data_IF_878381275089
#
_entry.id   IF_878381275089
#
_cell.length_a   1.000
_cell.length_b   1.000
_cell.length_c   1.000
_cell.angle_alpha   90.00
_cell.angle_beta   90.00
_cell.angle_gamma   90.00
#
_symmetry.space_group_name_H-M   'P 1'
#
loop_
_entity.id
_entity.type
_entity.pdbx_description
1 polymer ?
#
# COMPACT_ATOMS: atom_id res chain seq x y z
N UNK A 1 -5.35 -17.23 -10.42
CA UNK A 1 -4.82 -16.69 -9.25
C UNK A 1 -4.14 -14.95 -9.90
N UNK A 2 -4.58 -14.14 -9.22
CA UNK A 2 -3.32 -12.83 -9.52
C UNK A 2 -2.37 -12.99 -9.35
N UNK A 3 -1.21 -12.09 -10.26
CA UNK A 3 0.26 -12.81 -10.06
C UNK A 3 0.65 -11.57 -9.08
N UNK A 4 1.26 -11.85 -8.26
CA UNK A 4 2.61 -11.04 -6.93
C UNK A 4 3.54 -10.49 -7.40
N UNK A 5 3.83 -9.02 -6.99
CA UNK A 5 5.16 -8.42 -6.77
C UNK A 5 6.07 -9.63 -6.36
N UNK A 6 7.34 -9.26 -6.51
CA UNK A 6 8.74 -9.94 -5.38
C UNK A 6 9.74 -9.14 -5.43
N UNK A 7 10.04 -8.84 -3.85
CA UNK A 7 11.08 -7.95 -3.82
C UNK A 7 12.35 -8.31 -3.27
N UNK A 8 13.99 -8.04 -3.82
CA UNK A 8 14.33 -8.34 -3.36
C UNK A 8 15.48 -6.98 -2.85
N UNK A 9 15.38 -7.08 -1.33
CA UNK A 9 15.86 -6.02 -0.61
C UNK A 9 17.25 -6.16 -0.30
N UNK A 10 17.59 -7.24 -0.51
CA UNK A 10 19.30 -7.65 -0.29
C UNK A 10 20.59 -7.74 -1.31
N UNK A 11 21.25 -7.46 -1.26
CA UNK A 11 22.94 -7.61 -2.22
C UNK A 11 23.26 -8.68 -2.78
N UNK A 12 23.00 -9.16 -4.01
CA UNK A 12 23.31 -10.69 -4.34
C UNK A 12 23.23 -10.78 -5.93
N UNK A 13 23.73 -11.78 -6.36
CA UNK A 13 23.27 -12.50 -7.69
C UNK A 13 22.39 -13.02 -8.00
N UNK A 14 21.29 -12.82 -9.15
CA UNK A 14 19.95 -13.60 -9.65
C UNK A 14 20.71 -14.14 -11.13
N UNK A 15 20.40 -15.09 -10.82
CA UNK A 15 21.09 -16.33 -12.02
C UNK A 15 19.93 -17.40 -12.36
N UNK A 16 19.64 -18.11 -13.68
CA UNK A 16 18.97 -19.07 -13.85
C UNK A 16 19.79 -20.42 -14.28
N UNK A 17 19.68 -21.58 -13.17
CA UNK A 17 19.62 -22.84 -13.47
C UNK A 17 18.66 -23.41 -13.71
N UNK A 18 18.56 -24.12 -14.92
CA UNK A 18 17.74 -25.42 -15.55
C UNK A 18 16.77 -24.10 -15.59
N UNK A 19 15.25 -24.39 -15.09
CA UNK A 19 14.15 -23.89 -14.74
C UNK A 19 13.86 -23.04 -14.10
N UNK A 20 14.73 -22.66 -12.56
CA UNK A 20 14.23 -22.13 -12.16
C UNK A 20 15.32 -20.78 -11.69
N UNK A 21 14.84 -19.62 -10.96
CA UNK A 21 15.72 -18.83 -11.00
C UNK A 21 16.45 -18.56 -9.12
N UNK A 22 17.42 -18.31 -9.06
CA UNK A 22 17.78 -18.42 -7.89
C UNK A 22 18.37 -16.72 -7.26
N UNK A 23 18.19 -16.29 -6.26
CA UNK A 23 19.07 -15.68 -5.13
C UNK A 23 20.09 -15.76 -4.81
N UNK A 24 21.34 -15.51 -4.83
CA UNK A 24 22.50 -15.51 -4.25
C UNK A 24 23.14 -14.63 -3.54
N UNK A 25 23.60 -14.96 -2.77
CA UNK A 25 24.74 -14.06 -1.72
C UNK A 25 25.43 -15.17 -0.87
N UNK A 26 26.35 -14.31 0.14
CA UNK A 26 27.26 -14.73 1.43
C UNK A 26 26.59 -15.75 2.44
N UNK A 27 25.24 -15.46 2.61
CA UNK A 27 24.40 -16.15 3.53
C UNK A 27 23.07 -16.65 3.20
N UNK A 28 22.94 -16.12 1.89
CA UNK A 28 21.73 -17.03 1.48
C UNK A 28 21.38 -17.45 -0.08
N UNK A 29 20.78 -18.25 -0.29
CA UNK A 29 20.61 -19.03 -1.39
C UNK A 29 18.74 -19.65 -1.34
N UNK A 30 18.47 -18.95 -1.95
CA UNK A 30 17.12 -18.77 -2.40
C UNK A 30 16.25 -19.35 -3.58
N UNK A 31 15.55 -19.81 -4.34
CA UNK A 31 14.78 -19.98 -5.23
C UNK A 31 13.52 -18.75 -5.73
N UNK A 32 13.60 -18.61 -6.70
CA UNK A 32 12.18 -17.75 -6.86
C UNK A 32 11.21 -17.90 -7.37
N UNK A 33 10.02 -18.10 -7.22
CA UNK A 33 9.00 -19.09 -7.99
C UNK A 33 8.30 -18.11 -8.71
N UNK A 34 8.85 -18.24 -10.04
CA UNK A 34 8.29 -17.48 -10.97
C UNK A 34 7.19 -17.73 -11.69
N UNK A 35 6.36 -18.52 -11.47
CA UNK A 35 4.92 -19.29 -12.12
C UNK A 35 3.53 -18.10 -11.78
N UNK A 36 4.31 -16.99 -10.06
CA UNK A 36 3.36 -16.82 -9.96
C UNK A 36 2.89 -14.74 -9.77
N UNK A 37 4.86 -14.54 -10.34
CA UNK A 37 5.43 -13.40 -10.45
C UNK A 37 5.01 -12.30 -11.32
N UNK A 38 4.54 -11.31 -11.46
CA UNK A 38 4.47 -10.24 -12.42
C UNK A 38 5.40 -9.65 -12.54
N UNK A 39 6.00 -8.47 -11.43
CA UNK A 39 7.01 -7.73 -11.79
C UNK A 39 8.01 -8.89 -10.50
N UNK A 40 9.00 -8.33 -10.48
CA UNK A 40 10.41 -8.49 -9.66
C UNK A 40 11.18 -6.82 -9.29
N UNK A 41 11.42 -6.55 -8.10
CA UNK A 41 11.79 -4.91 -7.58
C UNK A 41 12.87 -5.62 -7.01
N UNK A 42 13.82 -4.93 -7.75
CA UNK A 42 15.27 -5.06 -6.94
C UNK A 42 16.04 -3.76 -6.63
N UNK A 43 15.54 -4.00 -4.99
CA UNK A 43 15.90 -2.95 -4.09
C UNK A 43 17.09 -2.55 -3.42
N UNK A 44 17.46 -3.67 -3.86
CA UNK A 44 19.19 -4.33 -3.47
C UNK A 44 19.96 -4.19 -4.57
N UNK A 45 21.99 -4.25 -3.98
CA UNK A 45 22.20 -4.31 -5.52
C UNK A 45 22.57 -5.83 -5.91
N UNK A 46 22.12 -5.35 -7.27
CA UNK A 46 22.36 -6.85 -7.63
C UNK A 46 22.71 -7.28 -9.03
N UNK A 47 23.52 -8.62 -8.89
CA UNK A 47 24.37 -8.92 -10.29
C UNK A 47 23.08 -9.64 -11.15
N UNK A 48 23.29 -9.77 -12.45
CA UNK A 48 22.17 -10.75 -13.47
C UNK A 48 23.27 -10.94 -14.59
N UNK A 49 22.45 -11.59 -15.53
CA UNK A 49 22.96 -11.88 -17.21
C UNK A 49 22.14 -12.05 -17.71
N UNK A 50 22.51 -12.30 -18.95
CA UNK A 50 21.99 -12.87 -20.15
C UNK A 50 20.94 -13.58 -20.30
N UNK A 51 21.35 -14.83 -19.63
CA UNK A 51 20.64 -15.82 -19.29
C UNK A 51 19.23 -16.05 -18.53
N UNK A 52 19.44 -15.32 -17.54
CA UNK A 52 18.13 -14.64 -16.47
C UNK A 52 17.24 -13.50 -17.26
N UNK A 53 18.09 -12.94 -18.28
CA UNK A 53 17.10 -11.73 -18.77
C UNK A 53 16.09 -12.82 -19.79
N UNK A 54 16.96 -13.24 -20.65
CA UNK A 54 16.84 -13.99 -21.51
C UNK A 54 14.96 -15.30 -21.37
N UNK A 55 15.07 -15.88 -20.15
CA UNK A 55 14.32 -16.46 -19.40
C UNK A 55 13.35 -15.32 -18.61
N UNK A 56 13.47 -14.44 -18.29
CA UNK A 56 11.96 -13.57 -17.80
C UNK A 56 11.50 -13.01 -18.70
N UNK A 57 11.96 -12.53 -19.89
CA UNK A 57 11.29 -12.13 -21.46
C UNK A 57 10.49 -13.67 -21.50
N UNK A 58 10.89 -14.85 -21.52
CA UNK A 58 9.89 -15.48 -22.12
C UNK A 58 8.79 -15.93 -21.13
N UNK A 59 8.91 -15.37 -20.07
CA UNK A 59 7.95 -15.67 -18.85
C UNK A 59 7.20 -14.59 -19.17
N UNK A 60 7.62 -13.44 -19.64
CA UNK A 60 7.12 -11.93 -19.36
C UNK A 60 6.70 -11.69 -18.38
N UNK A 61 7.82 -11.35 -17.45
CA UNK A 61 8.30 -10.96 -16.31
C UNK A 61 9.05 -9.56 -16.12
N UNK A 62 8.21 -8.70 -15.61
CA UNK A 62 9.13 -6.99 -15.22
C UNK A 62 10.10 -7.40 -14.65
N UNK A 63 11.22 -6.14 -14.32
CA UNK A 63 12.05 -6.30 -13.75
C UNK A 63 12.72 -4.71 -13.53
N UNK A 64 12.31 -4.52 -12.35
CA UNK A 64 12.57 -2.69 -11.97
C UNK A 64 13.84 -2.62 -10.80
N UNK A 65 14.32 -1.61 -11.07
CA UNK A 65 15.83 -1.16 -10.19
C UNK A 65 15.79 -0.41 -9.87
N UNK A 66 16.36 -0.35 -8.63
CA UNK A 66 16.54 1.13 -7.64
C UNK A 66 18.02 1.60 -7.63
N UNK A 67 18.52 2.79 -7.31
CA UNK A 67 19.27 2.89 -6.54
C UNK A 67 19.76 2.97 -5.28
N UNK A 68 20.84 3.15 -4.25
CA UNK A 68 21.29 2.77 -3.33
C UNK A 68 20.36 4.08 -2.49
N UNK A 69 19.34 4.99 -2.55
CA UNK A 69 18.61 5.99 -2.03
C UNK A 69 17.48 5.29 -2.29
N UNK A 70 16.71 4.15 -2.75
CA UNK A 70 15.97 3.92 -2.95
C UNK A 70 15.33 4.54 -4.32
N UNK A 71 15.78 5.24 -5.13
CA UNK A 71 15.29 5.89 -6.06
C UNK A 71 15.22 5.22 -7.61
N UNK A 72 13.74 5.43 -8.35
CA UNK A 72 13.79 4.41 -9.22
C UNK A 72 14.80 4.46 -10.80
N UNK A 73 15.54 3.52 -10.73
CA UNK A 73 16.93 3.99 -11.52
C UNK A 73 16.31 3.59 -13.52
N UNK A 74 15.26 2.68 -13.03
CA UNK A 74 14.65 1.97 -14.76
C UNK A 74 14.16 0.47 -14.67
N UNK A 75 13.53 -0.04 -15.63
CA UNK A 75 13.28 -1.33 -15.89
C UNK A 75 13.48 -1.82 -16.90
N UNK A 76 14.11 -3.33 -16.49
CA UNK A 76 14.10 -4.46 -17.87
C UNK A 76 12.91 -4.71 -18.02
N UNK A 77 12.01 -4.00 -19.72
CA UNK A 77 10.87 -4.56 -19.73
C UNK A 77 10.91 -5.70 -21.04
N UNK A 78 10.15 -6.93 -20.63
CA UNK A 78 10.37 -7.82 -22.01
C UNK A 78 9.66 -7.19 -23.42
N UNK A 79 9.84 -8.21 -24.21
CA UNK A 79 9.84 -7.60 -24.99
C UNK A 79 7.95 -8.28 -25.41
N UNK A 80 7.20 -7.05 -25.83
CA UNK A 80 6.14 -7.79 -25.76
C UNK A 80 5.94 -8.49 -27.24
N UNK A 81 4.78 -9.67 -26.92
CA UNK A 81 5.03 -10.66 -27.57
C UNK A 81 3.68 -10.63 -28.21
N UNK A 82 2.70 -9.93 -27.94
CA UNK A 82 1.52 -9.39 -28.59
C UNK A 82 1.56 -8.10 -28.36
N UNK A 83 1.94 -7.59 -29.91
CA UNK A 83 2.09 -6.06 -30.34
C UNK A 83 0.79 -5.75 -31.59
N UNK A 84 -0.39 -5.54 -31.46
CA UNK A 84 -1.91 -5.30 -32.10
C UNK A 84 -0.70 -4.16 -32.84
N UNK A 85 -0.41 -4.18 -34.06
CA UNK A 85 0.19 -3.12 -34.84
C UNK A 85 -1.14 -1.91 -35.01
N UNK A 86 -2.43 -3.08 -35.27
CA UNK A 86 -3.51 -1.94 -35.43
C UNK A 86 -3.89 -0.79 -34.23
N UNK A 87 -3.19 -1.34 -32.81
CA UNK A 87 -3.69 -0.47 -31.50
C UNK A 87 -2.55 0.42 -31.49
N UNK A 88 -1.49 0.11 -32.20
CA UNK A 88 -0.02 1.42 -32.11
C UNK A 88 -0.42 2.45 -33.14
N UNK A 89 -1.04 2.05 -34.41
CA UNK A 89 -1.38 2.79 -35.26
C UNK A 89 -2.55 3.82 -34.75
N UNK A 90 -3.85 3.03 -34.19
CA UNK A 90 -4.98 3.81 -33.49
C UNK A 90 -4.39 5.01 -32.73
N UNK A 91 -3.51 4.65 -31.86
CA UNK A 91 -2.95 4.95 -30.97
C UNK A 91 -2.03 6.84 -31.42
N UNK A 92 -1.39 6.50 -32.55
CA UNK A 92 -0.37 7.55 -33.11
C UNK A 92 -1.50 8.18 -33.84
N UNK A 93 -2.84 7.45 -34.36
CA UNK A 93 -3.61 8.57 -34.99
C UNK A 93 -4.47 9.46 -33.85
N UNK A 94 -4.68 9.09 -32.53
CA UNK A 94 -5.37 9.70 -31.89
C UNK A 94 -4.99 10.67 -30.76
N UNK A 95 -3.31 10.44 -30.87
CA UNK A 95 -2.27 11.72 -30.50
C UNK A 95 -2.17 12.84 -31.40
N UNK A 96 -2.27 12.52 -32.74
CA UNK A 96 -1.94 13.72 -33.80
C UNK A 96 -2.97 14.74 -33.71
N UNK A 97 -4.34 13.85 -33.82
CA UNK A 97 -5.17 14.50 -34.00
C UNK A 97 -5.99 15.22 -32.38
N UNK A 98 -5.72 16.57 -32.78
CA UNK A 98 -6.42 17.33 -31.68
C UNK A 98 -7.17 17.37 -31.13
N UNK A 99 -8.20 16.72 -31.61
CA UNK A 99 -9.57 16.72 -30.75
C UNK A 99 -9.71 15.51 -30.20
N UNK A 100 -9.24 14.35 -30.92
CA UNK A 100 -8.83 13.13 -30.02
C UNK A 100 -7.95 12.93 -29.14
N UNK A 101 -7.11 13.56 -29.40
CA UNK A 101 -5.69 13.54 -28.03
C UNK A 101 -6.62 14.51 -26.74
N UNK A 102 -7.52 15.74 -27.17
CA UNK A 102 -8.11 16.59 -26.16
C UNK A 102 -9.39 15.58 -25.64
N UNK A 103 -9.53 14.74 -26.27
CA UNK A 103 -11.01 14.01 -25.67
C UNK A 103 -10.37 13.28 -24.58
N UNK A 104 -9.23 12.02 -24.92
CA UNK A 104 -8.82 11.58 -23.95
C UNK A 104 -7.86 12.02 -22.91
N UNK A 105 -7.57 13.02 -23.11
CA UNK A 105 -6.79 14.24 -22.00
C UNK A 105 -7.95 14.13 -21.16
N UNK A 106 -9.20 15.02 -21.42
CA UNK A 106 -10.27 14.91 -20.31
C UNK A 106 -10.70 14.14 -19.88
N UNK A 107 -10.89 12.68 -20.86
CA UNK A 107 -11.26 12.07 -19.52
C UNK A 107 -10.55 11.16 -19.00
N UNK A 108 -9.05 11.45 -18.92
CA UNK A 108 -8.33 11.01 -17.72
C UNK A 108 -7.99 12.49 -16.91
N UNK A 109 -8.49 13.63 -16.93
CA UNK A 109 -8.62 14.43 -15.97
C UNK A 109 -9.88 14.47 -15.13
N UNK A 110 -11.00 14.29 -15.72
CA UNK A 110 -12.47 13.71 -15.24
C UNK A 110 -12.43 12.99 -14.45
N UNK A 111 -11.72 11.54 -14.65
CA UNK A 111 -11.69 10.58 -14.16
C UNK A 111 -10.86 10.73 -12.84
N UNK A 112 -9.62 11.62 -12.62
CA UNK A 112 -8.70 11.91 -11.53
C UNK A 112 -9.50 12.78 -10.67
N UNK A 113 -10.40 13.74 -11.28
CA UNK A 113 -11.08 14.77 -10.29
C UNK A 113 -12.20 13.45 -9.39
N UNK A 114 -13.31 13.21 -10.42
CA UNK A 114 -13.97 12.22 -9.98
C UNK A 114 -13.32 11.41 -8.71
N UNK A 115 -12.40 10.74 -8.54
CA UNK A 115 -11.60 9.68 -7.81
C UNK A 115 -10.92 10.57 -6.09
N UNK A 116 -10.49 11.86 -7.01
CA UNK A 116 -10.50 12.76 -5.92
C UNK A 116 -11.38 12.94 -5.26
N UNK A 117 -12.90 13.47 -5.70
CA UNK A 117 -13.63 14.20 -5.03
C UNK A 117 -14.40 12.89 -4.29
N UNK A 118 -14.24 11.56 -4.73
CA UNK A 118 -14.47 10.34 -4.10
C UNK A 118 -14.08 10.48 -2.46
N UNK A 119 -12.75 10.26 -2.62
CA UNK A 119 -11.65 10.85 -1.45
C UNK A 119 -12.08 11.36 -1.36
N UNK A 120 -12.03 12.87 -1.39
CA UNK A 120 -12.20 14.06 -0.42
C UNK A 120 -14.15 13.97 0.12
N UNK A 121 -15.44 13.17 -0.81
CA UNK A 121 -16.16 12.92 0.12
C UNK A 121 -16.05 11.91 0.95
N UNK A 122 -15.30 10.93 1.30
CA UNK A 122 -15.29 10.03 2.10
C UNK A 122 -14.58 10.71 3.03
N UNK A 123 -13.68 11.72 3.27
CA UNK A 123 -13.22 12.22 4.26
C UNK A 123 -14.25 12.95 4.92
N UNK A 124 -14.86 14.01 3.84
CA UNK A 124 -16.19 14.52 4.50
C UNK A 124 -17.18 13.99 4.64
N UNK A 125 -17.83 12.71 4.53
CA UNK A 125 -18.74 12.65 5.34
C UNK A 125 -18.59 11.45 6.58
N UNK A 126 -17.07 11.23 6.86
CA UNK A 126 -16.63 11.42 8.10
C UNK A 126 -16.08 12.53 9.09
N UNK A 127 -16.19 13.78 8.44
CA UNK A 127 -15.76 14.93 9.19
C UNK A 127 -16.98 14.75 10.16
N UNK A 128 -17.04 14.65 11.33
CA UNK A 128 -17.92 14.43 12.19
C UNK A 128 -17.97 15.69 13.06
N UNK A 129 -18.99 16.96 13.36
CA UNK A 129 -19.30 17.68 14.59
C UNK A 129 -18.45 17.73 15.45
N UNK A 130 -18.95 16.40 16.27
CA UNK A 130 -18.01 15.94 17.56
C UNK A 130 -16.96 15.74 17.46
N UNK A 131 -16.14 15.45 16.81
CA UNK A 131 -14.46 15.16 16.58
C UNK A 131 -13.42 16.61 17.14
N UNK A 132 -12.85 16.34 17.80
CA UNK A 132 -12.05 17.03 18.37
C UNK A 132 -10.66 17.43 17.32
N UNK A 133 -10.58 17.55 16.24
CA UNK A 133 -9.97 17.32 14.89
C UNK A 133 -8.76 18.00 15.32
N UNK A 134 -8.71 19.29 15.82
CA UNK A 134 -7.15 20.15 16.44
C UNK A 134 -6.18 19.28 17.50
N UNK A 135 -7.54 18.42 18.40
CA UNK A 135 -6.23 17.62 19.49
C UNK A 135 -5.86 16.48 18.78
N UNK A 136 -6.46 16.22 17.97
CA UNK A 136 -6.03 15.34 16.82
C UNK A 136 -4.97 15.62 16.18
N UNK A 137 -4.70 16.89 15.60
CA UNK A 137 -3.98 16.78 14.66
C UNK A 137 -2.74 17.49 15.76
N UNK A 138 -2.80 17.99 16.78
CA UNK A 138 -1.54 18.09 17.89
C UNK A 138 -1.38 16.33 18.14
N UNK A 139 -2.28 15.73 18.58
CA UNK A 139 -1.41 14.18 18.85
C UNK A 139 -0.53 13.49 17.81
N UNK A 140 -1.26 13.80 15.83
CA UNK A 140 -0.89 13.66 14.90
C UNK A 140 1.06 14.12 15.44
N UNK A 141 1.03 15.31 15.26
CA UNK A 141 2.11 16.37 14.89
C UNK A 141 3.33 15.85 15.87
N UNK A 142 2.98 14.66 17.17
CA UNK A 142 3.69 14.21 18.15
C UNK A 142 4.56 12.79 17.78
N UNK A 143 3.55 12.02 16.60
CA UNK A 143 4.26 10.80 16.09
C UNK A 143 5.73 11.22 15.48
N UNK A 144 6.82 10.20 15.90
CA UNK A 144 8.07 9.95 15.76
C UNK A 144 8.23 9.91 13.87
N UNK A 145 7.34 9.26 13.30
CA UNK A 145 7.42 8.91 11.79
C UNK A 145 6.46 9.42 11.37
N UNK A 146 7.01 9.46 9.80
CA UNK A 146 6.01 9.76 8.65
C UNK A 146 5.36 8.65 7.98
N UNK A 147 6.11 7.40 8.57
CA UNK A 147 5.50 6.32 7.74
C UNK A 147 4.23 5.63 8.70
N UNK A 148 3.07 6.29 8.91
CA UNK A 148 1.50 5.54 9.85
C UNK A 148 0.37 5.88 9.11
N UNK A 149 -0.60 4.66 9.37
CA UNK A 149 -2.09 5.52 9.40
C UNK A 149 -2.76 5.83 10.72
N UNK A 150 -3.13 6.79 10.74
CA UNK A 150 -4.04 7.27 11.67
C UNK A 150 -5.69 6.94 11.58
N UNK A 151 -6.05 6.35 12.42
CA UNK A 151 -7.97 5.23 12.00
C UNK A 151 -8.54 6.06 13.19
N UNK A 152 -9.48 6.47 13.18
CA UNK A 152 -10.38 6.88 14.51
C UNK A 152 -11.57 5.62 14.77
N UNK A 153 -12.08 4.96 15.11
CA UNK A 153 -12.79 3.74 15.38
C UNK A 153 -13.91 4.06 16.31
N UNK A 154 -14.81 3.18 16.39
CA UNK A 154 -15.78 2.88 17.48
C UNK A 154 -16.88 4.44 17.37
N UNK A 155 -17.33 4.40 18.66
CA UNK A 155 -18.83 5.38 18.94
C UNK A 155 -18.77 6.37 17.90
N UNK A 156 -17.88 7.36 17.54
CA UNK A 156 -17.39 8.26 17.03
C UNK A 156 -17.77 8.13 15.25
N UNK A 157 -17.15 6.97 14.82
CA UNK A 157 -17.76 6.15 13.91
C UNK A 157 -18.67 6.32 13.39
N UNK A 158 -19.43 5.37 13.94
CA UNK A 158 -21.44 5.34 14.14
C UNK A 158 -22.33 6.56 14.49
N UNK A 159 -21.86 7.65 15.40
CA UNK A 159 -22.48 8.72 15.64
C UNK A 159 -23.37 8.43 16.58
N UNK A 160 -22.66 7.14 17.42
CA UNK A 160 -23.70 7.13 18.06
C UNK A 160 -22.77 7.56 19.66
N UNK A 161 -21.80 8.19 19.90
CA UNK A 161 -21.39 8.79 20.87
C UNK A 161 -22.35 9.70 21.90
N UNK A 162 -22.05 9.18 22.97
CA UNK A 162 -22.86 10.06 24.59
C UNK A 162 -21.62 11.16 25.01
N UNK A 163 -22.44 12.25 25.91
CA UNK A 163 -21.40 12.19 26.34
C UNK A 163 -20.01 11.96 27.50
N UNK A 164 -20.15 10.51 27.42
CA UNK A 164 -19.55 9.62 28.23
C UNK A 164 -18.46 9.08 27.54
N UNK A 165 -18.30 9.25 25.70
CA UNK A 165 -18.11 8.43 24.74
C UNK A 165 -16.30 8.69 24.69
N UNK A 166 -15.66 7.64 25.12
CA UNK A 166 -13.80 7.96 24.53
C UNK A 166 -14.09 7.60 23.18
N UNK A 167 -12.69 8.32 22.38
CA UNK A 167 -12.33 8.14 21.08
C UNK A 167 -11.71 7.37 21.19
N UNK A 168 -11.64 6.28 20.18
CA UNK A 168 -11.11 5.31 20.31
C UNK A 168 -10.21 5.50 18.56
N UNK A 169 -8.79 5.28 18.88
CA UNK A 169 -7.69 5.67 18.15
C UNK A 169 -7.12 4.80 18.08
N UNK A 170 -6.58 4.05 16.67
CA UNK A 170 -5.84 3.30 15.80
C UNK A 170 -4.49 3.71 15.34
N UNK A 171 -3.39 3.60 15.45
CA UNK A 171 -1.95 4.01 15.04
C UNK A 171 -1.83 2.53 14.04
N UNK A 172 -1.67 2.55 12.87
CA UNK A 172 -1.29 1.70 12.23
C UNK A 172 0.53 1.85 11.42
N UNK A 173 1.45 1.12 12.05
CA UNK A 173 2.99 1.54 11.91
C UNK A 173 3.42 0.32 11.20
N UNK A 174 4.79 0.76 10.37
CA UNK A 174 6.01 -0.87 10.33
C UNK A 174 6.43 -1.22 11.59
N UNK A 175 6.65 -0.52 12.03
CA UNK A 175 7.96 -1.04 13.39
C UNK A 175 7.85 0.03 14.92
N UNK A 176 8.03 0.44 15.49
CA UNK A 176 8.29 1.04 17.57
C UNK A 176 6.78 1.12 17.79
N UNK A 177 5.78 0.25 17.64
CA UNK A 177 4.34 0.06 18.24
C UNK A 177 5.11 0.91 20.02
N UNK A 178 5.54 0.43 20.69
CA UNK A 178 5.88 0.43 21.93
C UNK A 178 6.21 2.03 22.42
N UNK A 179 7.26 2.75 21.64
CA UNK A 179 7.78 3.76 21.56
C UNK A 179 6.91 5.08 21.30
N UNK A 180 5.60 4.91 19.85
CA UNK A 180 4.59 5.86 19.83
C UNK A 180 3.84 5.71 20.81
N UNK A 181 3.50 4.51 21.40
CA UNK A 181 2.47 4.01 22.13
C UNK A 181 2.81 4.86 23.80
N UNK A 182 4.14 4.70 23.91
CA UNK A 182 4.37 5.51 25.36
C UNK A 182 4.34 7.33 25.01
N UNK A 183 4.95 7.75 23.68
CA UNK A 183 4.80 9.20 23.40
C UNK A 183 3.78 9.21 22.80
N UNK A 184 2.67 8.86 22.95
CA UNK A 184 1.21 9.40 22.92
C UNK A 184 -0.01 9.01 24.08
N UNK A 185 0.29 8.05 24.57
CA UNK A 185 -0.46 7.49 25.67
C UNK A 185 -0.96 8.55 26.73
N UNK A 186 -0.21 9.67 27.13
CA UNK A 186 -0.18 10.95 28.29
C UNK A 186 -1.14 11.73 27.39
N UNK A 187 -0.69 12.31 26.72
CA UNK A 187 -1.34 13.28 25.54
C UNK A 187 -2.89 12.76 25.52
N UNK A 188 -3.21 11.29 25.24
CA UNK A 188 -4.69 10.80 24.75
C UNK A 188 -5.35 10.53 26.01
N UNK A 189 -4.56 10.15 27.11
CA UNK A 189 -5.30 10.09 28.60
C UNK A 189 -5.71 11.44 29.22
N UNK A 190 -5.18 12.31 28.98
CA UNK A 190 -5.48 13.99 29.04
C UNK A 190 -6.78 14.31 28.21
N UNK A 191 -6.77 13.82 27.04
CA UNK A 191 -7.74 14.61 26.53
C UNK A 191 -8.80 14.47 26.43
N UNK A 192 -10.28 15.18 25.75
CA UNK A 192 -11.30 15.71 26.59
C UNK A 192 -11.81 16.05 25.09
N UNK A 193 -12.82 14.61 24.43
CA UNK A 193 -12.82 13.60 25.36
C UNK A 193 -11.35 12.49 25.39
N UNK A 194 -11.40 11.56 26.23
CA UNK A 194 -10.44 11.07 26.40
C UNK A 194 -9.95 9.81 25.43
N UNK A 195 -8.72 9.60 25.10
CA UNK A 195 -8.51 9.08 24.06
C UNK A 195 -8.37 7.53 24.39
N UNK A 196 -8.94 6.65 23.89
CA UNK A 196 -8.36 5.50 23.78
C UNK A 196 -7.30 5.04 22.74
N UNK A 197 -5.95 4.95 22.90
CA UNK A 197 -4.62 4.64 22.13
C UNK A 197 -4.60 3.12 21.61
N UNK A 198 -4.89 2.84 20.59
CA UNK A 198 -4.58 1.38 20.15
C UNK A 198 -3.15 1.81 19.22
N UNK A 199 -2.08 0.85 19.32
CA UNK A 199 -0.76 1.16 17.99
C UNK A 199 -0.54 -0.41 17.64
N UNK A 200 -0.40 -0.19 16.50
CA UNK A 200 -0.44 -2.17 16.03
C UNK A 200 0.51 -2.06 14.65
N UNK A 201 1.03 -2.84 14.36
CA UNK A 201 2.01 -2.56 13.22
C UNK A 201 1.04 -3.47 11.74
N UNK A 202 1.51 -3.29 10.97
CA UNK A 202 1.10 -3.98 9.47
C UNK A 202 0.83 -5.01 9.53
N UNK A 203 1.56 -6.14 10.17
CA UNK A 203 1.70 -7.61 10.52
C UNK A 203 0.47 -7.72 11.44
N UNK A 204 0.68 -7.37 12.62
CA UNK A 204 -0.57 -8.00 14.00
C UNK A 204 -1.75 -7.21 13.02
N UNK A 205 -2.45 -6.11 12.40
CA UNK A 205 -3.26 -5.74 11.83
C UNK A 205 -3.70 -6.85 11.12
N UNK A 206 -2.67 -7.21 9.87
CA UNK A 206 -2.87 -7.83 9.03
C UNK A 206 -3.76 -9.55 9.37
N UNK A 207 -3.02 -10.03 10.59
CA UNK A 207 -3.28 -11.44 11.12
C UNK A 207 -4.46 -10.80 11.78
N UNK A 208 -5.03 -10.19 12.37
CA UNK A 208 -6.28 -9.67 12.35
C UNK A 208 -7.49 -9.89 11.50
N UNK A 209 -7.08 -9.54 10.91
CA UNK A 209 -8.18 -9.65 9.72
C UNK A 209 -8.48 -11.21 8.59
N UNK A 210 -7.39 -11.55 8.48
CA UNK A 210 -7.41 -12.85 8.16
C UNK A 210 -7.72 -14.19 9.13
N UNK A 211 -7.23 -14.07 10.52
CA UNK A 211 -8.29 -14.42 11.61
C UNK A 211 -9.59 -15.11 11.09
N UNK A 212 -10.01 -16.03 11.25
CA UNK A 212 -12.13 -16.70 11.09
C UNK A 212 -12.42 -15.79 11.95
N UNK A 213 -12.19 -15.84 13.28
CA UNK A 213 -13.15 -14.98 14.42
C UNK A 213 -13.55 -13.51 13.80
N UNK A 214 -14.52 -13.11 14.54
CA UNK A 214 -14.68 -11.82 14.82
C UNK A 214 -13.49 -11.46 15.79
N UNK A 215 -13.37 -9.91 15.62
CA UNK A 215 -12.22 -9.26 16.39
C UNK A 215 -12.55 -7.99 16.27
N UNK A 216 -11.39 -7.25 16.63
CA UNK A 216 -11.35 -5.82 16.66
C UNK A 216 -11.14 -5.17 15.22
N UNK A 217 -9.80 -6.28 14.58
CA UNK A 217 -9.45 -5.69 13.32
C UNK A 217 -10.25 -5.59 12.33
N UNK A 218 -11.27 -6.56 12.39
CA UNK A 218 -12.55 -6.61 11.50
C UNK A 218 -14.24 -5.45 11.85
N UNK A 219 -13.55 -5.31 13.10
CA UNK A 219 -14.76 -4.03 13.26
C UNK A 219 -14.29 -2.85 12.91
N UNK A 220 -13.15 -2.42 12.63
CA UNK A 220 -11.45 -1.67 12.45
C UNK A 220 -12.44 -1.15 10.95
N UNK A 221 -12.51 -2.32 10.03
CA UNK A 221 -12.54 -2.32 8.63
C UNK A 221 -14.08 -1.95 8.23
N UNK A 222 -14.91 -2.58 9.32
CA UNK A 222 -16.41 -2.15 9.14
C UNK A 222 -16.62 -0.63 9.23
N UNK A 223 -16.19 -0.01 10.31
CA UNK A 223 -16.63 1.08 10.78
C UNK A 223 -15.21 2.37 11.56
N UNK A 224 -14.14 2.43 9.88
CA UNK A 224 -13.31 3.26 10.49
C UNK A 224 -13.28 4.47 9.68
N UNK A 225 -12.63 5.37 10.42
CA UNK A 225 -12.26 7.33 9.67
C UNK A 225 -11.08 6.98 9.82
N UNK A 226 -10.77 7.06 8.87
CA UNK A 226 -9.11 7.27 8.56
C UNK A 226 -8.59 9.13 8.24
N UNK A 227 -7.54 9.45 9.47
CA UNK A 227 -7.33 10.58 9.23
C UNK A 227 -5.53 10.78 8.22
N UNK A 228 -5.07 10.25 8.30
CA UNK A 228 -3.95 9.97 7.14
C UNK A 228 -3.33 8.59 7.18
N UNK A 229 -2.61 8.28 6.35
CA UNK A 229 -1.66 6.93 6.17
C UNK A 229 -2.70 6.24 4.99
N UNK A 230 -3.79 6.78 4.54
CA UNK A 230 -4.49 5.67 4.30
C UNK A 230 -4.41 4.38 3.00
N UNK A 231 -3.16 4.97 2.34
CA UNK A 231 -2.23 4.11 1.14
C UNK A 231 -1.04 2.66 2.51
N UNK A 232 -1.68 2.94 3.89
CA UNK A 232 -0.81 1.70 4.47
C UNK A 232 -1.71 1.03 4.53
N UNK A 233 -3.45 1.49 5.11
CA UNK A 233 -4.37 0.69 5.75
C UNK A 233 -4.81 -0.04 4.12
N UNK A 234 -5.00 0.26 3.24
CA UNK A 234 -5.53 -0.07 2.02
C UNK A 234 -5.00 -1.23 1.80
N UNK A 235 -3.22 -0.95 1.71
CA UNK A 235 -2.20 -1.93 1.38
C UNK A 235 -2.10 -3.58 2.13
N UNK A 236 -2.60 -3.16 3.24
CA UNK A 236 -2.87 -4.00 4.29
C UNK A 236 -4.44 -4.86 4.19
N UNK A 237 -5.10 -4.06 3.54
CA UNK A 237 -6.43 -4.85 3.36
C UNK A 237 -6.20 -5.52 2.52
N UNK A 238 -5.44 -4.83 1.23
CA UNK A 238 -5.45 -5.84 -0.05
C UNK A 238 -4.79 -6.96 0.10
N UNK A 239 -3.84 -6.93 0.87
CA UNK A 239 -2.99 -8.04 1.32
C UNK A 239 -3.52 -9.13 2.01
N UNK A 240 -4.86 -8.69 2.84
CA UNK A 240 -5.35 -9.36 3.76
C UNK A 240 -6.85 -10.45 2.63
N UNK A 241 -7.04 -9.81 1.95
CA UNK A 241 -8.21 -10.12 0.81
C UNK A 241 -7.30 -11.55 -0.24
N UNK A 242 -6.16 -11.26 -0.47
CA UNK A 242 -5.46 -12.29 -0.95
C UNK A 242 -5.25 -13.24 -0.05
N UNK A 243 -5.27 -13.48 1.08
CA UNK A 243 -5.13 -14.48 2.27
C UNK A 243 -6.32 -14.46 2.17
N UNK A 244 -7.58 -14.26 2.23
CA UNK A 244 -8.67 -15.26 2.64
C UNK A 244 -9.78 -14.31 3.18
N UNK A 245 -9.57 -13.11 3.95
CA UNK A 245 -10.51 -11.95 4.09
C UNK A 245 -11.20 -11.68 2.83
N UNK A 246 -12.58 -11.44 3.68
CA UNK A 246 -13.53 -11.48 2.53
C UNK A 246 -14.90 -9.76 2.82
N UNK A 247 -13.90 -9.02 3.79
CA UNK A 247 -14.66 -7.73 3.78
C UNK A 247 -15.58 -7.70 4.92
#
# INVERSE_FOLDING_TARGET
MPKRNFYITKSGTIKRKHNTVWFENEKIKKAIPLNNIDSIYCLGQVSINSKLLTYLTQNKIIMHFFNYYGYYSGTYFPRKSLVSGSLVVKQVEHYKDKDKRLFIAGEIVKSTLKNLIRILKHYRKHKKKHIPYNDLEEIISKIPTNLFCFIITGSYTENKQTKKSDIDIVILCKDNTKEIYAELSHACEMNIPKIHLYVFTEEEFKQMLVDKKPNYGKEIVKNSLILTGSEIYLRIIMEAIEHGFNG
#
